data_IF_650246147920
#
_entry.id   IF_650246147920
#
_cell.length_a   1.000
_cell.length_b   1.000
_cell.length_c   1.000
_cell.angle_alpha   90.00
_cell.angle_beta   90.00
_cell.angle_gamma   90.00
#
_symmetry.space_group_name_H-M   'P 1'
#
loop_
_entity.id
_entity.type
_entity.pdbx_description
1 polymer ?
#
# COMPACT_ATOMS: atom_id res chain seq x y z
N UNK A 1 13.83 -21.32 11.70
CA UNK A 1 13.33 -20.48 12.84
C UNK A 1 14.44 -20.00 13.88
N UNK A 2 14.69 -18.69 12.92
CA UNK A 2 15.91 -17.87 14.13
C UNK A 2 15.13 -17.83 15.59
N UNK A 3 15.47 -17.91 16.31
CA UNK A 3 14.95 -17.65 17.79
C UNK A 3 15.48 -16.38 18.09
N UNK A 4 14.09 -15.42 17.88
CA UNK A 4 15.15 -14.07 18.26
C UNK A 4 15.34 -13.72 19.45
N UNK A 5 15.87 -14.59 20.31
CA UNK A 5 16.43 -15.03 21.76
C UNK A 5 17.74 -14.81 21.65
N UNK A 6 18.05 -15.11 20.54
CA UNK A 6 19.73 -15.52 20.08
C UNK A 6 19.96 -14.73 18.97
N UNK A 7 19.44 -13.19 18.65
CA UNK A 7 19.61 -12.29 17.39
C UNK A 7 21.43 -11.69 18.25
N UNK A 8 22.54 -11.83 17.70
CA UNK A 8 23.85 -11.03 18.27
C UNK A 8 23.81 -9.82 18.16
N UNK A 9 24.50 -9.05 19.28
CA UNK A 9 24.44 -7.56 19.27
C UNK A 9 25.46 -7.40 17.68
N UNK A 10 24.65 -6.56 17.09
CA UNK A 10 25.14 -5.40 16.61
C UNK A 10 25.61 -4.11 16.68
N UNK A 11 27.22 -3.45 16.92
CA UNK A 11 27.00 -2.33 16.83
C UNK A 11 28.01 -1.84 15.34
N UNK A 12 26.93 -0.71 14.61
CA UNK A 12 27.34 0.01 13.75
C UNK A 12 28.66 1.21 14.19
N UNK A 13 29.89 1.41 13.90
CA UNK A 13 29.97 3.06 14.23
C UNK A 13 30.23 3.49 12.80
N UNK A 14 30.81 4.48 13.52
CA UNK A 14 31.57 5.86 12.94
C UNK A 14 30.39 5.82 11.80
N UNK A 15 29.11 6.95 11.97
CA UNK A 15 28.14 6.99 11.05
C UNK A 15 27.77 7.91 11.46
N UNK A 16 26.98 9.12 10.67
CA UNK A 16 26.17 10.10 10.78
C UNK A 16 24.66 9.47 10.54
N UNK A 17 24.04 9.44 11.99
CA UNK A 17 22.84 8.96 12.48
C UNK A 17 22.07 10.10 12.46
N UNK A 18 21.11 9.73 11.82
CA UNK A 18 19.86 10.20 11.57
C UNK A 18 18.63 10.23 12.64
N UNK A 19 18.59 10.81 13.60
CA UNK A 19 17.04 11.12 14.00
C UNK A 19 16.26 11.73 13.96
N UNK A 20 15.29 12.04 14.82
CA UNK A 20 13.76 12.88 14.65
C UNK A 20 14.33 14.40 14.41
N UNK A 21 15.81 15.05 15.59
CA UNK A 21 16.12 16.03 15.57
C UNK A 21 16.99 16.37 15.35
N UNK A 22 18.05 15.38 14.55
CA UNK A 22 19.65 15.93 14.40
C UNK A 22 20.18 14.64 13.76
N UNK A 23 21.07 14.87 13.12
CA UNK A 23 22.48 14.38 12.40
C UNK A 23 23.60 13.89 13.54
N UNK A 24 23.85 12.62 14.11
CA UNK A 24 24.34 12.44 15.04
C UNK A 24 25.96 11.59 14.48
N UNK A 25 27.04 12.34 15.09
CA UNK A 25 28.37 11.46 14.64
C UNK A 25 28.65 10.43 15.50
N UNK A 26 28.71 9.03 15.52
CA UNK A 26 28.03 7.98 16.55
C UNK A 26 28.38 6.83 16.34
N UNK A 27 28.04 5.83 17.25
CA UNK A 27 27.87 4.45 16.76
C UNK A 27 26.42 4.29 16.97
N UNK A 28 25.29 3.03 16.55
CA UNK A 28 24.55 2.32 16.85
C UNK A 28 24.53 0.98 17.58
N UNK A 29 24.54 0.42 18.90
CA UNK A 29 24.11 -0.39 18.86
C UNK A 29 22.68 -1.26 19.18
N UNK A 30 22.88 -2.34 18.37
CA UNK A 30 21.61 -3.30 18.05
C UNK A 30 21.45 -4.20 19.03
N UNK A 31 20.35 -4.86 19.71
CA UNK A 31 20.62 -6.04 20.85
C UNK A 31 19.39 -6.45 20.79
N UNK A 32 19.14 -7.59 20.86
CA UNK A 32 17.85 -8.41 21.13
C UNK A 32 16.60 -7.53 19.96
N UNK A 33 17.34 -7.44 18.56
CA UNK A 33 15.78 -6.59 17.27
C UNK A 33 15.89 -5.50 18.01
N UNK A 34 16.62 -4.60 18.72
CA UNK A 34 16.03 -3.24 18.93
C UNK A 34 17.71 -2.47 19.18
N UNK A 35 17.15 -1.21 18.70
CA UNK A 35 18.12 -0.26 18.94
C UNK A 35 18.16 0.18 20.62
N UNK A 36 19.44 -0.30 21.19
CA UNK A 36 19.89 -0.66 22.74
C UNK A 36 20.34 0.34 22.98
N UNK A 37 21.25 1.85 22.34
CA UNK A 37 21.71 3.02 22.39
C UNK A 37 22.57 3.26 21.86
N UNK A 38 22.44 4.82 21.56
CA UNK A 38 23.71 5.25 20.35
C UNK A 38 24.96 5.75 21.43
N UNK A 39 25.93 5.28 21.00
CA UNK A 39 27.27 6.06 21.44
C UNK A 39 27.98 6.92 20.60
N UNK A 40 29.62 6.56 21.24
CA UNK A 40 30.24 7.10 20.87
C UNK A 40 31.29 6.60 19.05
N UNK A 41 31.36 7.38 17.95
CA UNK A 41 31.87 6.54 16.86
C UNK A 41 32.70 5.86 16.64
N UNK A 42 33.48 6.09 17.74
CA UNK A 42 35.03 5.06 17.71
C UNK A 42 34.42 3.75 18.92
N UNK A 43 33.85 3.56 18.85
CA UNK A 43 33.62 2.47 19.42
C UNK A 43 33.57 1.03 18.40
N UNK A 44 34.04 -0.31 19.17
CA UNK A 44 34.37 -1.78 18.25
C UNK A 44 32.84 -1.98 17.92
N UNK A 45 32.93 -2.51 16.38
CA UNK A 45 32.12 -2.44 15.51
C UNK A 45 32.49 -2.74 14.05
N UNK A 46 31.05 -2.69 13.34
CA UNK A 46 30.80 -2.49 12.09
C UNK A 46 31.36 -1.03 11.40
N UNK A 47 32.05 -0.74 10.85
CA UNK A 47 32.84 0.81 10.64
C UNK A 47 31.81 1.20 9.44
N UNK A 48 31.37 1.72 9.33
CA UNK A 48 30.38 3.11 8.23
C UNK A 48 30.97 3.81 7.76
N UNK A 49 32.25 4.31 8.19
CA UNK A 49 33.39 5.37 7.21
C UNK A 49 32.81 6.36 7.59
N UNK A 50 31.81 7.13 8.31
CA UNK A 50 31.10 8.39 8.39
C UNK A 50 30.08 8.43 7.06
N UNK A 51 29.67 7.01 6.39
CA UNK A 51 28.10 6.71 5.79
C UNK A 51 26.81 7.61 6.56
N UNK A 52 25.72 8.15 6.07
CA UNK A 52 24.70 8.03 6.93
C UNK A 52 23.96 6.60 7.35
N UNK A 53 23.37 6.70 8.37
CA UNK A 53 22.41 5.88 9.01
C UNK A 53 21.56 6.05 8.94
N UNK A 54 19.83 5.86 8.71
CA UNK A 54 19.01 6.24 8.38
C UNK A 54 17.93 5.08 9.14
N UNK A 55 16.50 5.94 9.75
CA UNK A 55 15.73 4.79 9.53
C UNK A 55 15.23 4.03 8.19
N UNK A 56 15.04 2.31 8.54
CA UNK A 56 14.65 1.84 7.13
C UNK A 56 13.24 2.88 6.49
N UNK A 57 12.81 3.02 5.55
CA UNK A 57 11.54 3.84 4.95
C UNK A 57 10.60 2.72 5.35
N UNK A 58 9.36 3.59 4.86
CA UNK A 58 7.81 3.06 5.48
C UNK A 58 7.48 4.01 3.85
N UNK A 59 7.00 2.40 3.11
CA UNK A 59 6.24 2.80 1.90
C UNK A 59 4.75 2.29 2.41
N UNK A 60 3.84 3.52 2.01
CA UNK A 60 2.17 3.81 2.43
C UNK A 60 1.24 3.15 1.52
N UNK A 61 1.97 3.16 0.36
CA UNK A 61 1.37 2.36 -1.20
C UNK A 61 2.22 2.09 -2.07
N UNK A 62 2.27 0.95 -2.59
CA UNK A 62 2.54 0.04 -3.89
C UNK A 62 1.69 -0.55 -4.39
N UNK A 63 1.91 -0.67 -5.48
CA UNK A 63 0.99 -1.59 -6.57
C UNK A 63 2.40 -2.54 -7.05
N UNK A 64 3.26 -2.82 -6.63
CA UNK A 64 4.15 -3.54 -6.97
C UNK A 64 4.16 -5.29 -7.19
N UNK A 65 3.76 -5.90 -6.13
CA UNK A 65 3.02 -7.17 -5.52
C UNK A 65 2.36 -7.52 -7.21
N UNK A 66 1.46 -6.89 -7.43
CA UNK A 66 0.24 -7.18 -8.61
C UNK A 66 1.82 -7.38 -9.96
N UNK A 67 2.32 -6.59 -10.04
CA UNK A 67 3.13 -6.46 -11.21
C UNK A 67 4.56 -7.65 -11.06
N UNK A 68 4.54 -8.33 -9.89
CA UNK A 68 5.54 -9.64 -9.48
C UNK A 68 4.43 -11.36 -10.32
N UNK A 69 3.39 -10.53 -9.80
CA UNK A 69 2.05 -12.02 -10.15
C UNK A 69 1.79 -11.40 -11.65
N UNK A 70 1.69 -10.59 -12.14
CA UNK A 70 1.36 -10.25 -13.99
C UNK A 70 2.83 -9.63 -14.05
N UNK A 71 3.70 -10.92 -14.64
CA UNK A 71 4.96 -9.96 -14.80
C UNK A 71 5.06 -9.25 -16.11
N UNK A 72 4.62 -10.14 -17.04
CA UNK A 72 3.71 -9.34 -18.61
C UNK A 72 2.75 -10.20 -19.09
N UNK A 73 2.23 -9.78 -20.35
CA UNK A 73 0.97 -10.02 -20.73
C UNK A 73 0.61 -11.25 -20.89
N UNK A 74 -0.19 -11.79 -20.47
CA UNK A 74 -0.69 -14.05 -20.65
C UNK A 74 -0.18 -14.58 -19.97
N UNK A 75 0.71 -13.93 -18.75
CA UNK A 75 1.63 -14.59 -17.28
C UNK A 75 1.46 -14.66 -16.40
N UNK A 76 0.68 -15.38 -15.98
CA UNK A 76 0.52 -15.13 -14.00
C UNK A 76 1.14 -16.03 -13.18
N UNK A 77 2.11 -15.47 -12.19
CA UNK A 77 2.75 -16.21 -11.44
C UNK A 77 2.01 -16.50 -10.09
N UNK A 78 2.16 -17.69 -9.18
CA UNK A 78 1.62 -17.64 -8.13
C UNK A 78 2.05 -16.76 -7.00
N UNK A 79 1.25 -16.45 -5.58
CA UNK A 79 1.04 -15.59 -4.97
C UNK A 79 2.19 -15.73 -4.08
N UNK A 80 2.98 -16.63 -4.02
CA UNK A 80 4.39 -16.80 -3.39
C UNK A 80 5.32 -16.59 -3.45
N UNK A 81 5.41 -16.92 -4.45
CA UNK A 81 7.32 -16.55 -5.98
C UNK A 81 7.15 -15.40 -6.34
N UNK A 82 5.56 -14.62 -5.77
CA UNK A 82 5.65 -13.19 -6.62
C UNK A 82 5.79 -12.16 -5.10
N UNK A 83 5.51 -12.81 -4.08
CA UNK A 83 5.51 -11.95 -2.66
C UNK A 83 6.53 -12.00 -2.37
N UNK A 84 7.85 -13.23 -2.28
CA UNK A 84 9.00 -13.42 -2.28
C UNK A 84 10.14 -12.64 -2.94
N UNK A 85 9.72 -12.30 -4.22
CA UNK A 85 10.65 -11.60 -5.53
C UNK A 85 9.85 -9.83 -5.14
N UNK A 86 8.87 -9.48 -4.70
CA UNK A 86 8.42 -8.49 -4.13
C UNK A 86 8.84 -7.86 -2.67
N UNK A 87 9.18 -8.81 -1.96
CA UNK A 87 9.84 -8.77 -0.53
C UNK A 87 11.82 -8.58 -1.09
N UNK A 88 12.24 -8.60 -1.84
CA UNK A 88 13.49 -8.96 -1.78
C UNK A 88 13.64 -7.22 -2.57
N UNK A 89 12.85 -6.97 -3.98
CA UNK A 89 13.02 -5.84 -4.20
C UNK A 89 12.80 -4.63 -3.52
N UNK A 90 11.64 -4.65 -2.32
CA UNK A 90 11.79 -3.66 -1.24
C UNK A 90 12.12 -3.40 -0.24
N UNK A 91 13.27 -4.83 0.18
CA UNK A 91 14.53 -4.41 1.05
C UNK A 91 15.63 -4.17 0.49
N UNK A 92 15.73 -4.49 -1.07
CA UNK A 92 16.99 -3.92 -1.68
C UNK A 92 16.86 -2.00 -2.25
N UNK A 93 15.52 -1.82 -1.83
CA UNK A 93 15.25 -0.21 -1.49
C UNK A 93 15.17 0.58 -0.25
N UNK A 94 16.06 -0.36 0.78
CA UNK A 94 15.83 0.14 1.94
C UNK A 94 14.54 0.43 2.49
N UNK A 95 13.15 0.13 2.21
CA UNK A 95 11.95 -0.31 2.66
C UNK A 95 12.22 -1.39 3.82
N UNK A 96 11.65 -0.97 4.42
CA UNK A 96 11.49 -1.88 5.94
C UNK A 96 10.06 -2.27 6.61
N UNK A 97 9.09 -1.26 6.03
CA UNK A 97 7.80 -1.42 6.14
C UNK A 97 6.53 -1.05 4.69
N UNK A 98 6.08 -1.90 4.25
CA UNK A 98 5.56 -1.80 2.94
C UNK A 98 4.07 -2.07 3.20
N UNK A 99 3.17 -1.13 2.87
CA UNK A 99 1.85 -1.18 2.37
C UNK A 99 1.77 -1.77 0.98
N UNK A 100 1.31 -2.97 0.68
CA UNK A 100 0.98 -3.59 -0.28
C UNK A 100 -0.48 -2.88 -0.50
N UNK A 101 -0.70 -2.91 -1.77
CA UNK A 101 -2.07 -1.43 -2.36
C UNK A 101 -2.59 -2.57 -3.47
N UNK A 102 -3.49 -3.50 -2.60
CA UNK A 102 -4.54 -4.24 -3.90
C UNK A 102 -6.06 -4.10 -3.71
N UNK A 103 -6.07 -4.00 -4.93
CA UNK A 103 -7.65 -3.59 -5.87
C UNK A 103 -8.37 -4.04 -5.29
N UNK A 104 -9.33 -3.74 -4.66
CA UNK A 104 -10.98 -4.37 -3.78
C UNK A 104 -11.69 -3.96 -4.91
N UNK A 105 -12.37 -4.86 -5.88
CA UNK A 105 -13.12 -4.16 -7.38
C UNK A 105 -12.44 -3.90 -8.24
N UNK A 106 -12.91 -3.54 -9.10
CA UNK A 106 -12.76 -3.50 -10.76
C UNK A 106 -13.89 -2.11 -11.44
N UNK A 107 -12.94 -1.11 -12.20
CA UNK A 107 -13.83 -0.61 -12.79
C UNK A 107 -14.33 -1.02 -14.33
N UNK A 108 -13.50 -1.84 -14.88
CA UNK A 108 -13.69 -2.27 -16.33
C UNK A 108 -13.36 -3.33 -16.60
N UNK A 109 -11.70 -3.38 -16.56
CA UNK A 109 -10.94 -4.83 -17.12
C UNK A 109 -10.00 -5.50 -16.52
N UNK A 110 -10.37 -5.70 -14.80
CA UNK A 110 -9.90 -6.23 -13.99
C UNK A 110 -10.34 -7.78 -13.22
N UNK A 111 -10.93 -8.41 -14.24
CA UNK A 111 -11.88 -9.46 -13.62
C UNK A 111 -10.35 -10.81 -13.29
N UNK A 112 -9.29 -10.59 -13.70
CA UNK A 112 -8.10 -10.90 -13.12
C UNK A 112 -7.48 -10.88 -11.60
N UNK A 113 -7.27 -9.39 -11.49
CA UNK A 113 -6.90 -9.01 -10.79
C UNK A 113 -8.42 -9.26 -9.24
N UNK A 114 -9.42 -9.48 -9.36
CA UNK A 114 -10.78 -9.78 -8.49
C UNK A 114 -10.63 -11.16 -8.25
N UNK A 115 -9.85 -11.94 -9.27
CA UNK A 115 -9.76 -13.78 -8.90
C UNK A 115 -8.45 -13.23 -8.03
N UNK A 116 -7.60 -12.85 -7.71
CA UNK A 116 -6.63 -12.59 -7.36
C UNK A 116 -6.52 -12.07 -5.99
N UNK A 117 -7.26 -11.60 -5.73
CA UNK A 117 -7.20 -10.98 -4.29
C UNK A 117 -7.23 -11.62 -3.07
N UNK A 118 -8.22 -12.83 -2.62
CA UNK A 118 -8.07 -13.66 -1.67
C UNK A 118 -6.84 -14.23 -1.94
N UNK A 119 -6.85 -15.13 -3.16
CA UNK A 119 -5.45 -15.55 -2.62
C UNK A 119 -4.14 -14.76 -2.12
N UNK A 120 -3.98 -14.06 -3.19
CA UNK A 120 -2.79 -12.90 -2.85
C UNK A 120 -2.68 -12.69 -0.95
N UNK A 121 -4.25 -12.16 -0.31
CA UNK A 121 -4.02 -12.25 0.81
C UNK A 121 -4.04 -13.17 1.89
N UNK A 122 -3.96 -14.47 1.46
CA UNK A 122 -4.32 -15.95 2.19
C UNK A 122 -2.46 -15.96 2.11
N UNK A 123 -2.01 -16.05 0.82
CA UNK A 123 -0.60 -16.20 0.99
C UNK A 123 0.12 -15.42 1.59
N UNK A 124 -0.09 -13.71 1.51
CA UNK A 124 0.58 -13.15 2.44
C UNK A 124 0.54 -13.16 4.35
N UNK A 125 -0.68 -13.72 4.39
CA UNK A 125 -1.02 -13.80 6.10
C UNK A 125 0.16 -14.76 6.25
N UNK A 126 0.00 -16.55 5.45
CA UNK A 126 0.40 -17.12 5.40
C UNK A 126 1.86 -17.10 5.42
N UNK A 127 2.77 -16.09 4.74
CA UNK A 127 3.92 -15.46 4.84
C UNK A 127 4.19 -14.88 6.28
N UNK A 128 3.98 -14.37 6.24
CA UNK A 128 3.89 -13.56 7.82
C UNK A 128 3.84 -14.21 9.10
N UNK A 129 2.95 -15.29 8.90
CA UNK A 129 2.64 -16.13 10.03
C UNK A 129 4.20 -17.06 10.43
N UNK A 130 4.76 -17.43 9.12
CA UNK A 130 5.72 -18.11 8.98
C UNK A 130 7.16 -17.20 8.73
N UNK A 131 7.25 -16.57 9.12
CA UNK A 131 8.12 -15.20 9.38
C UNK A 131 9.27 -15.22 8.24
N UNK A 132 8.62 -15.53 6.99
CA UNK A 132 9.53 -15.62 5.62
C UNK A 132 9.94 -14.21 5.04
N UNK A 133 9.19 -13.09 5.70
CA UNK A 133 9.77 -11.93 5.46
C UNK A 133 10.35 -10.85 5.74
N UNK A 134 11.19 -10.44 5.29
CA UNK A 134 12.47 -9.72 5.37
C UNK A 134 11.79 -8.07 6.23
N UNK A 135 10.91 -7.92 4.89
CA UNK A 135 10.35 -6.41 5.50
C UNK A 135 8.93 -6.93 6.62
N UNK A 136 7.92 -5.33 6.54
CA UNK A 136 7.18 -5.89 7.56
C UNK A 136 5.92 -5.38 6.36
N UNK A 137 5.18 -6.45 6.30
CA UNK A 137 4.40 -6.37 5.02
C UNK A 137 3.10 -6.32 5.30
N UNK A 138 2.51 -5.06 5.34
CA UNK A 138 0.82 -4.79 5.58
C UNK A 138 0.02 -4.72 4.28
N UNK A 139 -1.23 -4.23 4.41
CA UNK A 139 -2.61 -4.11 3.68
C UNK A 139 -3.29 -2.86 3.42
N UNK A 140 -2.95 -2.12 2.48
CA UNK A 140 -4.04 -0.68 1.83
C UNK A 140 -4.66 -1.58 0.77
N UNK A 141 -5.92 -1.42 1.21
CA UNK A 141 -6.78 -1.68 0.38
C UNK A 141 -7.35 -0.58 -0.10
N UNK A 142 -7.48 -0.75 -1.70
CA UNK A 142 -7.65 0.17 -2.77
C UNK A 142 -9.25 -0.15 -3.29
N UNK A 143 -10.49 0.17 -2.15
CA UNK A 143 -11.53 0.36 -2.90
C UNK A 143 -12.03 0.81 -4.31
N UNK A 144 -12.65 0.31 -5.17
CA UNK A 144 -13.27 0.76 -6.31
C UNK A 144 -14.70 0.88 -5.93
N UNK A 145 -15.09 2.16 -5.73
CA UNK A 145 -16.17 2.91 -5.61
C UNK A 145 -17.58 2.51 -6.93
N UNK A 146 -16.96 2.95 -7.62
CA UNK A 146 -17.83 2.68 -8.95
C UNK A 146 -18.23 0.60 -9.40
N UNK A 147 -17.66 0.32 -8.37
CA UNK A 147 -17.91 -1.26 -8.85
C UNK A 147 -18.94 -2.18 -7.78
N UNK A 148 -20.20 -2.02 -7.74
CA UNK A 148 -21.23 -2.47 -6.34
C UNK A 148 -20.63 -3.83 -5.76
N UNK A 149 -19.81 -4.48 -6.79
CA UNK A 149 -19.02 -5.97 -6.37
C UNK A 149 -18.48 -5.95 -4.73
N UNK A 150 -17.65 -4.39 -4.72
CA UNK A 150 -16.86 -4.06 -3.68
C UNK A 150 -17.54 -4.46 -2.32
N UNK A 151 -18.35 -3.77 -2.09
CA UNK A 151 -19.34 -4.29 -1.26
C UNK A 151 -18.47 -5.88 -0.58
N UNK A 152 -19.53 -6.64 -1.34
CA UNK A 152 -19.21 -8.08 -0.86
C UNK A 152 -17.57 -8.18 -0.64
N UNK A 153 -16.30 -7.57 -1.36
CA UNK A 153 -15.40 -7.67 -1.24
C UNK A 153 -14.71 -7.55 -0.16
N UNK A 154 -14.81 -6.36 0.40
CA UNK A 154 -14.39 -5.58 1.51
C UNK A 154 -14.96 -6.07 2.67
N UNK A 155 -16.37 -6.81 2.86
CA UNK A 155 -16.69 -7.26 4.03
C UNK A 155 -16.08 -8.67 3.99
N UNK A 156 -15.35 -9.70 2.90
CA UNK A 156 -14.90 -10.69 2.84
C UNK A 156 -13.34 -10.49 3.63
N UNK A 157 -12.70 -8.88 3.45
CA UNK A 157 -11.07 -9.29 3.23
C UNK A 157 -10.81 -8.33 4.20
N UNK A 158 -11.61 -7.21 4.96
CA UNK A 158 -11.25 -6.22 6.02
C UNK A 158 -11.22 -6.46 7.28
N UNK A 159 -11.31 -7.99 7.53
CA UNK A 159 -10.74 -8.53 8.63
C UNK A 159 -9.54 -8.95 9.02
N UNK A 160 -8.80 -9.23 7.58
CA UNK A 160 -7.88 -9.73 7.35
C UNK A 160 -6.45 -8.90 8.93
N UNK A 161 -5.95 -9.41 9.61
CA UNK A 161 -4.74 -8.86 10.29
C UNK A 161 -3.52 -8.25 9.76
N UNK A 162 -3.64 -7.60 8.77
CA UNK A 162 -2.24 -7.57 8.21
C UNK A 162 -3.27 -6.01 7.43
N UNK A 163 -4.15 -5.78 7.20
CA UNK A 163 -5.36 -4.75 6.70
C UNK A 163 -4.98 -3.55 7.43
N UNK A 164 -4.33 -2.40 7.28
CA UNK A 164 -4.03 -1.19 8.17
C UNK A 164 -4.68 0.14 7.10
N UNK A 165 -4.52 0.18 5.95
CA UNK A 165 -4.87 1.12 5.80
C UNK A 165 -6.35 0.97 4.85
N UNK A 166 -7.11 1.46 4.07
CA UNK A 166 -7.97 1.40 3.03
C UNK A 166 -7.57 3.24 2.57
N UNK A 167 -8.06 2.96 1.12
CA UNK A 167 -8.63 3.88 0.25
C UNK A 167 -9.59 4.21 -0.65
N UNK A 168 -10.31 5.18 -0.78
CA UNK A 168 -11.62 4.81 -1.48
C UNK A 168 -11.39 5.37 -3.12
N UNK A 169 -11.40 4.81 -4.11
CA UNK A 169 -11.23 5.41 -5.43
C UNK A 169 -12.35 5.10 -6.17
N UNK A 170 -12.15 6.38 -7.34
CA UNK A 170 -13.25 6.19 -8.73
C UNK A 170 -12.48 6.23 -9.79
N UNK A 171 -12.11 5.01 -10.32
CA UNK A 171 -11.85 5.48 -11.70
C UNK A 171 -12.70 5.10 -12.77
N UNK A 172 -14.15 5.95 -12.59
CA UNK A 172 -14.95 6.45 -13.51
C UNK A 172 -14.35 7.75 -14.52
N UNK A 173 -14.13 7.45 -15.95
CA UNK A 173 -13.33 9.09 -16.34
C UNK A 173 -14.44 9.99 -16.64
N UNK A 174 -13.99 10.97 -16.64
CA UNK A 174 -14.47 12.47 -16.59
C UNK A 174 -14.11 12.71 -15.31
N UNK A 175 -13.30 12.45 -14.05
CA UNK A 175 -13.25 13.54 -12.66
C UNK A 175 -12.30 13.14 -12.06
N UNK A 176 -11.70 12.04 -11.79
CA UNK A 176 -10.76 11.74 -10.98
C UNK A 176 -9.45 11.35 -11.57
N UNK A 177 -8.62 10.12 -11.37
CA UNK A 177 -8.12 9.86 -12.47
C UNK A 177 -8.14 10.24 -14.18
N UNK A 178 -8.75 10.16 -14.71
CA UNK A 178 -8.78 10.36 -15.95
C UNK A 178 -10.19 11.53 -16.47
N UNK A 179 -9.35 12.34 -16.66
CA UNK A 179 -10.12 13.45 -17.27
C UNK A 179 -10.81 13.31 -18.56
N UNK A 180 -9.78 13.16 -19.54
CA UNK A 180 -10.15 12.82 -20.74
C UNK A 180 -10.97 11.30 -21.42
N UNK A 181 -11.92 11.93 -21.62
CA UNK A 181 -13.16 10.65 -21.68
C UNK A 181 -13.02 10.36 -23.03
N UNK A 182 -12.17 10.82 -23.92
CA UNK A 182 -12.59 10.09 -25.13
C UNK A 182 -10.99 9.61 -25.36
N UNK A 183 -9.76 10.05 -24.59
CA UNK A 183 -8.58 9.07 -24.61
C UNK A 183 -8.91 7.73 -23.93
N UNK A 184 -10.18 7.56 -22.47
CA UNK A 184 -10.42 6.39 -22.41
C UNK A 184 -11.28 5.62 -23.18
N UNK A 185 -12.49 6.09 -24.10
CA UNK A 185 -12.56 5.77 -24.78
C UNK A 185 -11.85 4.62 -26.00
N UNK A 186 -10.64 5.36 -26.52
CA UNK A 186 -9.88 4.96 -27.19
C UNK A 186 -8.77 3.70 -26.85
N UNK A 187 -8.70 3.63 -25.65
CA UNK A 187 -7.59 2.39 -24.72
C UNK A 187 -8.58 1.83 -24.47
N UNK A 188 -10.01 1.78 -23.82
CA UNK A 188 -11.22 0.91 -23.90
C UNK A 188 -11.18 0.28 -25.29
N UNK A 189 -11.21 0.69 -26.43
CA UNK A 189 -11.66 -0.26 -27.94
C UNK A 189 -10.44 -0.26 -27.84
N UNK A 190 -9.32 -0.16 -27.68
CA UNK A 190 -7.80 -1.30 -28.06
C UNK A 190 -7.69 -2.16 -27.30
N UNK A 191 -7.75 -2.19 -26.01
CA UNK A 191 -7.56 -3.37 -24.67
C UNK A 191 -8.41 -4.22 -24.58
N UNK A 192 -10.01 -3.78 -24.99
CA UNK A 192 -10.95 -4.82 -25.49
C UNK A 192 -10.97 -5.35 -26.47
N UNK A 193 -10.17 -4.46 -27.25
CA UNK A 193 -10.61 -5.24 -28.99
C UNK A 193 -11.94 -4.97 -29.25
N UNK A 194 -13.01 -3.83 -29.50
CA UNK A 194 -13.81 -3.60 -29.83
C UNK A 194 -14.22 -2.42 -30.42
N UNK A 195 -14.84 -2.20 -31.02
CA UNK A 195 -15.26 -1.13 -32.44
C UNK A 195 -15.54 0.29 -31.02
N UNK A 196 -14.77 1.63 -32.22
CA UNK A 196 -15.17 2.64 -30.85
C UNK A 196 -16.32 3.28 -30.31
N UNK A 197 -17.58 2.95 -31.18
CA UNK A 197 -18.90 2.81 -30.64
C UNK A 197 -19.24 2.10 -29.43
N UNK A 198 -19.11 0.38 -29.38
CA UNK A 198 -18.97 -0.13 -28.46
C UNK A 198 -18.24 0.52 -26.96
N UNK A 199 -16.98 0.69 -27.42
CA UNK A 199 -16.41 1.23 -26.38
C UNK A 199 -16.92 2.70 -25.87
N UNK A 200 -17.33 3.52 -26.63
CA UNK A 200 -17.91 4.53 -25.92
C UNK A 200 -19.50 4.11 -24.98
N UNK A 201 -20.21 3.19 -25.75
CA UNK A 201 -21.34 2.88 -24.90
C UNK A 201 -20.52 2.08 -23.76
N UNK A 202 -19.91 1.61 -23.40
CA UNK A 202 -19.36 1.11 -22.23
C UNK A 202 -18.78 2.24 -21.53
N UNK A 203 -18.06 2.52 -22.00
CA UNK A 203 -17.69 4.08 -21.04
C UNK A 203 -19.19 5.05 -20.30
N UNK A 204 -20.02 5.30 -21.23
CA UNK A 204 -21.05 6.08 -20.65
C UNK A 204 -21.97 5.35 -19.50
N UNK A 205 -21.61 3.54 -20.13
CA UNK A 205 -22.45 3.06 -18.68
C UNK A 205 -21.48 3.13 -17.55
N UNK A 206 -19.76 2.98 -17.66
CA UNK A 206 -19.56 3.05 -16.45
C UNK A 206 -19.75 4.34 -16.28
N UNK A 207 -19.80 5.33 -16.42
CA UNK A 207 -20.02 6.55 -15.57
C UNK A 207 -21.39 6.90 -15.24
N UNK A 208 -22.25 6.38 -15.78
CA UNK A 208 -23.67 6.27 -15.18
C UNK A 208 -23.91 5.18 -14.05
N UNK A 209 -23.29 4.31 -14.07
CA UNK A 209 -23.29 3.13 -13.28
C UNK A 209 -22.27 4.26 -12.04
N UNK A 210 -21.19 4.37 -12.26
CA UNK A 210 -20.81 5.02 -10.64
C UNK A 210 -21.18 6.02 -10.06
N UNK A 211 -22.06 7.29 -11.15
CA UNK A 211 -22.66 8.22 -10.64
C UNK A 211 -23.96 7.35 -9.37
N UNK A 212 -24.27 6.59 -9.96
CA UNK A 212 -25.49 5.83 -9.23
C UNK A 212 -25.07 5.05 -8.01
N UNK A 213 -23.66 4.28 -8.06
CA UNK A 213 -23.56 3.37 -6.79
C UNK A 213 -22.69 4.29 -6.17
N UNK A 214 -20.89 4.88 -6.87
CA UNK A 214 -20.33 5.10 -6.18
C UNK A 214 -20.71 5.66 -4.36
N UNK A 215 -22.02 6.61 -4.17
CA UNK A 215 -22.14 7.26 -3.23
C UNK A 215 -22.21 6.11 -1.69
N UNK A 216 -23.10 5.01 -2.08
CA UNK A 216 -23.44 3.84 -1.23
C UNK A 216 -22.18 2.86 -1.09
N UNK A 217 -21.81 2.56 -2.31
CA UNK A 217 -19.97 2.16 -1.97
C UNK A 217 -19.21 2.73 -1.34
N UNK A 218 -18.96 3.50 -1.41
CA UNK A 218 -18.64 4.48 -0.58
C UNK A 218 -18.81 4.46 0.78
N UNK A 219 -20.01 4.70 1.51
CA UNK A 219 -20.32 4.76 2.29
C UNK A 219 -20.30 3.12 3.32
N UNK A 220 -20.35 2.25 2.69
CA UNK A 220 -20.80 1.10 3.47
C UNK A 220 -18.88 0.95 3.27
N UNK A 221 -17.73 0.74 2.49
CA UNK A 221 -16.39 1.08 2.67
C UNK A 221 -16.00 1.78 4.15
N UNK A 222 -16.72 2.88 4.31
CA UNK A 222 -15.97 3.81 4.86
C UNK A 222 -16.62 3.32 6.68
N UNK A 223 -17.62 2.85 6.47
CA UNK A 223 -18.38 2.49 8.11
C UNK A 223 -17.67 0.98 8.23
N UNK A 224 -17.35 0.32 7.48
CA UNK A 224 -16.67 -0.85 7.29
C UNK A 224 -15.10 -0.64 8.11
N UNK A 225 -14.30 -0.01 7.59
CA UNK A 225 -13.22 0.73 8.12
C UNK A 225 -12.97 1.30 9.37
N UNK A 226 -14.15 2.22 9.59
CA UNK A 226 -14.38 2.71 11.04
C UNK A 226 -14.74 2.20 11.77
N UNK A 227 -15.50 0.61 11.75
CA UNK A 227 -15.69 -0.13 12.52
C UNK A 227 -14.56 -0.28 13.15
N UNK A 228 -13.48 -1.07 12.52
CA UNK A 228 -12.36 -1.43 12.68
C UNK A 228 -11.15 -0.81 13.24
N UNK A 229 -11.18 0.56 13.43
CA UNK A 229 -10.40 1.79 13.68
C UNK A 229 -9.21 1.73 12.23
N UNK A 230 -9.63 1.61 11.31
CA UNK A 230 -8.69 1.20 9.92
C UNK A 230 -9.26 2.78 9.08
N UNK A 231 -7.69 3.75 9.35
CA UNK A 231 -7.82 4.57 8.83
C UNK A 231 -8.13 4.75 7.20
N UNK A 232 -9.03 5.93 6.42
CA UNK A 232 -9.20 5.48 5.51
C UNK A 232 -8.82 7.01 4.35
N UNK A 233 -8.13 6.61 3.39
CA UNK A 233 -7.53 7.67 2.52
C UNK A 233 -8.65 8.11 1.41
N UNK A 234 -8.62 9.08 0.66
CA UNK A 234 -8.74 9.76 -0.80
C UNK A 234 -7.65 9.19 -1.70
N UNK A 235 -8.03 9.13 -3.50
CA UNK A 235 -7.52 8.54 -4.06
C UNK A 235 -8.12 9.59 -5.46
N UNK A 236 -6.55 9.92 -5.87
CA UNK A 236 -6.33 10.64 -6.76
C UNK A 236 -7.24 11.95 -6.82
N UNK A 237 -7.00 13.05 -5.97
CA UNK A 237 -7.66 14.55 -5.72
C UNK A 237 -6.96 14.88 -6.49
N UNK A 238 -7.50 15.67 -7.32
CA UNK A 238 -6.82 16.82 -8.33
C UNK A 238 -7.47 18.24 -8.25
N UNK A 239 -8.29 18.41 -7.45
CA UNK A 239 -8.94 19.81 -7.17
C UNK A 239 -9.33 20.36 -5.82
N UNK A 240 -9.32 21.39 -5.29
CA UNK A 240 -9.67 21.91 -3.88
C UNK A 240 -10.73 21.21 -3.62
N UNK A 241 -11.98 20.73 -4.34
CA UNK A 241 -13.07 20.40 -3.71
C UNK A 241 -12.97 18.46 -3.61
N UNK A 242 -11.85 17.90 -3.75
CA UNK A 242 -11.66 16.61 -3.34
C UNK A 242 -10.43 16.67 -2.02
N UNK A 243 -9.77 17.56 -2.32
CA UNK A 243 -9.04 17.56 -0.88
C UNK A 243 -10.22 17.92 0.71
N UNK A 244 -11.12 18.82 0.39
CA UNK A 244 -12.10 19.33 1.24
C UNK A 244 -12.86 18.20 1.27
N UNK A 245 -13.29 17.64 0.09
CA UNK A 245 -14.12 16.08 0.83
C UNK A 245 -13.28 15.28 1.50
N UNK A 246 -12.16 14.99 1.27
CA UNK A 246 -11.13 14.04 1.90
C UNK A 246 -11.50 14.57 3.14
N UNK A 247 -10.74 15.94 3.33
CA UNK A 247 -10.86 16.31 4.54
C UNK A 247 -11.82 16.49 6.05
N UNK A 248 -13.13 16.59 5.25
CA UNK A 248 -14.75 16.65 5.70
C UNK A 248 -14.64 15.01 6.49
N UNK A 249 -14.19 13.98 5.54
CA UNK A 249 -13.91 12.81 6.16
C UNK A 249 -13.41 12.13 7.34
N UNK A 250 -12.50 13.31 7.40
CA UNK A 250 -11.60 13.05 8.81
C UNK A 250 -10.37 11.59 8.85
N UNK A 251 -10.68 10.73 8.63
CA UNK A 251 -9.74 9.75 8.88
C UNK A 251 -8.02 9.96 8.10
N UNK A 252 -8.50 10.43 7.15
CA UNK A 252 -6.29 10.72 6.77
C UNK A 252 -5.86 11.41 7.64
N UNK A 253 -6.53 12.83 8.24
CA UNK A 253 -6.24 13.22 9.41
C UNK A 253 -5.74 12.48 10.55
N UNK A 254 -6.21 11.93 10.78
CA UNK A 254 -6.26 11.09 11.68
C UNK A 254 -5.38 9.64 12.07
N UNK A 255 -4.95 9.25 10.55
CA UNK A 255 -3.54 8.40 10.69
C UNK A 255 -2.47 9.21 10.45
N UNK A 256 -2.44 9.92 10.04
CA UNK A 256 -1.16 10.75 9.82
C UNK A 256 -0.81 11.26 11.45
N UNK A 257 -1.88 11.79 11.99
CA UNK A 257 -1.42 12.15 13.73
C UNK A 257 -1.27 10.88 14.18
N UNK A 258 -1.39 9.77 14.22
CA UNK A 258 -1.17 8.38 15.12
C UNK A 258 0.15 8.38 14.32
N UNK A 259 0.68 8.68 13.51
CA UNK A 259 2.00 8.32 13.03
C UNK A 259 3.05 9.17 13.84
N UNK A 260 2.90 10.59 13.97
CA UNK A 260 3.36 11.77 14.58
C UNK A 260 3.30 11.54 16.26
N UNK A 261 2.31 11.09 16.55
CA UNK A 261 2.14 10.33 17.97
C UNK A 261 2.77 9.22 18.68
N UNK A 262 3.47 8.76 17.74
CA UNK A 262 4.03 7.46 17.26
C UNK A 262 5.66 7.92 17.73
N UNK A 263 5.76 8.82 17.26
CA UNK A 263 7.32 9.32 16.51
C UNK A 263 7.91 8.71 15.11
N UNK A 264 6.73 8.15 14.47
CA UNK A 264 7.75 7.77 13.65
C UNK A 264 7.68 8.76 11.90
N UNK A 265 6.59 9.69 12.12
CA UNK A 265 6.60 11.14 11.68
C UNK A 265 7.32 11.82 12.58
N UNK A 266 7.60 13.74 11.68
CA UNK A 266 7.29 14.67 12.18
C UNK A 266 6.76 15.80 11.75
N UNK A 267 6.34 16.42 13.30
CA UNK A 267 5.25 18.05 12.58
C UNK A 267 6.25 18.01 11.24
#
# INVERSE_FOLDING_TARGET
MFDATDAPEYRLTDARIVTADAVIHGSVIVADGRIARIGAPDEPGIGLGGDYLIPGLVDLHTDHVETHVFPRNGVTWAPEPALAAHDGVVVAGGVTTVFDSLCVGAAMHNAARRELLLPLIEALEAARAEGRFRAEHLLHLRCEVCDPATVELVDRVIGSPSVRLVSVMDHAPGDRQVLDVESWVQETARDMKVPMDEARALTEELIARSKRVSPEVRAHVMAAARARGIPVMSHDDRSEAHVEEAQAQADVIAFVRNLVDRGLLTE
#
